data_IF_347249008329
#
_entry.id   IF_347249008329
#
_cell.length_a   1.000
_cell.length_b   1.000
_cell.length_c   1.000
_cell.angle_alpha   90.00
_cell.angle_beta   90.00
_cell.angle_gamma   90.00
#
_symmetry.space_group_name_H-M   'P 1'
#
loop_
_entity.id
_entity.type
_entity.pdbx_description
1 polymer ?
#
# COMPACT_ATOMS: atom_id res chain seq x y z
N UNK A 1 2.75 -13.23 -23.01
CA UNK A 1 2.86 -13.13 -21.62
C UNK A 1 3.68 -12.29 -20.78
N UNK A 2 2.81 -11.01 -20.72
CA UNK A 2 3.75 -9.62 -19.88
C UNK A 2 4.32 -10.66 -18.76
N UNK A 3 5.67 -10.00 -18.53
CA UNK A 3 6.50 -10.51 -17.77
C UNK A 3 6.26 -9.73 -16.41
N UNK A 4 6.91 -10.07 -15.25
CA UNK A 4 7.10 -9.41 -14.15
C UNK A 4 7.66 -8.54 -14.14
N UNK A 5 7.61 -7.02 -14.74
CA UNK A 5 8.13 -6.26 -14.80
C UNK A 5 8.52 -5.73 -12.90
N UNK A 6 9.98 -6.33 -12.56
CA UNK A 6 10.27 -5.15 -11.42
C UNK A 6 10.43 -3.71 -12.07
N UNK A 7 9.42 -3.37 -11.77
CA UNK A 7 9.46 -1.50 -11.67
C UNK A 7 10.62 -1.09 -10.87
N UNK A 8 11.38 -0.22 -11.96
CA UNK A 8 12.20 0.58 -11.16
C UNK A 8 11.63 1.19 -9.86
N UNK A 9 12.39 1.55 -8.95
CA UNK A 9 12.45 1.93 -7.62
C UNK A 9 11.44 2.82 -7.27
N UNK A 10 11.93 3.64 -8.39
CA UNK A 10 11.05 5.56 -8.60
C UNK A 10 9.37 4.87 -9.49
N UNK A 11 9.36 4.00 -10.41
CA UNK A 11 7.87 4.06 -10.70
C UNK A 11 7.29 3.35 -10.29
N UNK A 12 7.92 2.43 -8.95
CA UNK A 12 7.08 1.46 -7.74
C UNK A 12 7.13 2.52 -6.93
N UNK A 13 7.87 3.47 -6.36
CA UNK A 13 6.47 4.62 -5.57
C UNK A 13 5.88 5.70 -6.50
N UNK A 14 5.77 6.10 -7.50
CA UNK A 14 4.96 6.46 -8.23
C UNK A 14 3.68 5.98 -8.39
N UNK A 15 3.94 4.38 -8.39
CA UNK A 15 2.53 3.31 -8.33
C UNK A 15 2.20 3.30 -7.06
N UNK A 16 2.78 2.97 -5.98
CA UNK A 16 2.16 3.55 -4.68
C UNK A 16 1.54 5.03 -4.81
N UNK A 17 2.17 5.83 -4.80
CA UNK A 17 1.37 7.08 -4.87
C UNK A 17 -0.05 7.38 -5.67
N UNK A 18 0.41 6.54 -7.06
CA UNK A 18 -0.94 6.54 -8.09
C UNK A 18 -1.99 5.42 -7.00
N UNK A 19 -1.87 4.41 -6.51
CA UNK A 19 -2.63 3.46 -6.11
C UNK A 19 -2.79 3.40 -4.58
N UNK A 20 -2.39 4.91 -3.74
CA UNK A 20 -2.53 5.28 -2.51
C UNK A 20 -2.72 6.80 -2.79
N UNK A 21 -4.36 7.11 -2.63
CA UNK A 21 -4.22 8.62 -2.69
C UNK A 21 -4.86 8.85 -1.19
N UNK A 22 -4.72 8.51 -0.39
CA UNK A 22 -5.04 8.38 1.82
C UNK A 22 -3.27 8.84 1.68
N UNK A 23 -2.57 8.23 1.68
CA UNK A 23 -0.99 8.06 1.95
C UNK A 23 -0.37 8.40 1.16
N UNK A 24 0.86 9.68 1.66
CA UNK A 24 1.97 9.87 0.91
C UNK A 24 2.85 8.85 0.84
N UNK A 25 3.06 8.33 0.06
CA UNK A 25 4.19 7.41 0.06
C UNK A 25 5.43 8.65 -0.24
N UNK A 26 6.55 8.52 0.91
CA UNK A 26 7.67 9.71 1.16
C UNK A 26 9.09 8.79 0.08
N UNK A 27 9.09 7.63 0.37
CA UNK A 27 10.05 6.53 0.12
C UNK A 27 9.12 5.30 0.24
N UNK A 28 10.04 3.96 -0.92
CA UNK A 28 10.01 2.69 -0.41
C UNK A 28 10.19 2.04 0.93
N UNK A 29 10.91 2.65 1.68
CA UNK A 29 10.68 2.67 3.33
C UNK A 29 10.17 2.81 3.85
N UNK A 30 9.18 3.62 3.61
CA UNK A 30 7.60 4.01 4.24
C UNK A 30 7.21 3.11 4.96
N UNK A 31 7.01 3.07 6.10
CA UNK A 31 6.26 1.60 6.89
C UNK A 31 4.53 1.93 7.03
N UNK A 32 4.10 1.08 6.68
CA UNK A 32 2.30 1.14 7.09
C UNK A 32 2.01 -0.11 8.23
N UNK A 33 0.87 0.36 9.09
CA UNK A 33 0.66 -1.11 9.19
C UNK A 33 -0.99 -1.30 8.73
N UNK A 34 -1.02 -2.94 8.33
CA UNK A 34 -2.37 -3.04 7.51
C UNK A 34 -3.21 -3.02 9.15
N UNK A 35 -3.99 -2.94 9.73
CA UNK A 35 -5.16 -3.11 10.61
C UNK A 35 -5.62 -4.49 10.10
N UNK A 36 -6.02 -4.75 9.26
CA UNK A 36 -6.76 -6.22 9.33
C UNK A 36 -5.63 -7.61 9.58
N UNK A 37 -4.59 -7.47 9.11
CA UNK A 37 -3.40 -8.61 9.37
C UNK A 37 -2.32 -8.44 10.81
N UNK A 38 -2.76 -7.16 11.20
CA UNK A 38 -1.78 -6.50 11.85
C UNK A 38 -0.07 -6.54 11.71
N UNK A 39 0.59 -6.27 10.54
CA UNK A 39 1.12 -6.32 9.40
C UNK A 39 1.55 -5.52 9.32
N UNK A 40 3.38 -5.35 9.86
CA UNK A 40 4.16 -4.04 9.04
C UNK A 40 4.23 -4.12 7.95
N UNK A 41 4.01 -3.54 6.64
CA UNK A 41 4.24 -3.23 4.99
C UNK A 41 5.32 -2.09 4.77
N UNK A 42 5.91 -2.65 4.08
CA UNK A 42 7.17 -1.47 3.40
C UNK A 42 6.53 -1.40 1.89
N UNK A 43 7.06 -0.07 1.54
CA UNK A 43 6.63 0.33 0.36
C UNK A 43 7.10 -0.83 -0.71
N UNK A 44 8.33 -1.13 -0.02
CA UNK A 44 9.10 -2.27 -0.57
C UNK A 44 8.21 -3.71 -0.87
N UNK A 45 7.45 -4.22 0.06
CA UNK A 45 6.61 -5.27 0.38
C UNK A 45 5.29 -5.56 -0.42
N UNK A 46 4.80 -4.35 -0.49
CA UNK A 46 3.12 -4.31 -0.81
C UNK A 46 3.82 -4.59 -2.59
N UNK A 47 1.99 -5.30 -2.85
CA UNK A 47 2.19 -5.75 -3.90
C UNK A 47 0.98 -4.81 -5.01
N UNK A 48 1.85 -4.23 -6.50
CA UNK A 48 1.35 -3.30 -6.85
C UNK A 48 0.77 -4.03 -8.38
N UNK A 49 -0.07 -4.23 -8.08
CA UNK A 49 -1.47 -4.79 -9.51
C UNK A 49 -1.87 -3.32 -10.82
N UNK A 50 -0.93 -3.34 -11.83
CA UNK A 50 -1.51 -2.73 -12.70
C UNK A 50 -2.32 -3.29 -13.58
N UNK A 51 -3.84 -2.99 -13.34
CA UNK A 51 -4.27 -3.62 -14.35
C UNK A 51 -4.52 -3.16 -15.85
N UNK A 52 -4.34 -3.83 -17.21
CA UNK A 52 -4.31 -3.44 -18.51
C UNK A 52 -4.84 -2.22 -18.79
N UNK A 53 -5.82 -1.53 -17.95
CA UNK A 53 -6.50 -0.11 -18.19
C UNK A 53 -5.55 0.42 -17.47
N UNK A 54 -4.41 0.45 -16.75
CA UNK A 54 -3.40 1.52 -15.97
C UNK A 54 -3.84 1.98 -14.75
N UNK A 55 -4.89 1.13 -14.03
CA UNK A 55 -5.50 1.79 -12.68
C UNK A 55 -4.73 0.84 -12.14
N UNK A 56 -3.60 0.99 -10.99
CA UNK A 56 -2.53 0.88 -9.85
C UNK A 56 -3.65 0.29 -8.87
N UNK A 57 -3.42 -0.92 -8.55
CA UNK A 57 -4.22 -1.42 -7.10
C UNK A 57 -3.01 -2.02 -6.37
N UNK A 58 -3.13 -1.72 -4.90
CA UNK A 58 -2.18 -2.25 -3.96
C UNK A 58 -2.31 -2.70 -3.17
N UNK A 59 -2.03 -4.13 -3.04
CA UNK A 59 -2.69 -5.15 -2.11
C UNK A 59 -1.93 -5.67 -1.19
N UNK A 60 -2.23 -5.99 0.50
CA UNK A 60 -1.52 -6.17 1.45
C UNK A 60 -0.46 -7.63 0.86
N UNK A 61 0.82 -7.81 1.09
CA UNK A 61 1.47 -9.09 0.87
C UNK A 61 1.56 -9.60 1.34
N UNK A 62 0.23 -10.02 2.73
CA UNK A 62 0.01 -11.35 3.57
C UNK A 62 -0.98 -12.26 2.90
N UNK A 63 -0.62 -13.20 2.27
CA UNK A 63 -1.77 -14.22 1.48
C UNK A 63 -2.68 -14.23 2.29
N UNK A 64 -3.92 -14.14 1.52
CA UNK A 64 -4.93 -14.57 2.37
C UNK A 64 -5.73 -12.77 2.82
N UNK A 65 -4.89 -11.90 2.81
CA UNK A 65 -5.53 -10.45 3.63
C UNK A 65 -5.76 -9.98 2.15
N UNK A 66 -7.16 -8.98 2.82
CA UNK A 66 -7.76 -7.98 1.90
C UNK A 66 -7.87 -6.99 2.02
N UNK A 67 -6.38 -6.73 2.52
CA UNK A 67 -5.57 -5.16 2.90
C UNK A 67 -5.58 -4.67 2.04
N UNK A 68 -6.31 -3.31 1.77
CA UNK A 68 -5.83 -1.95 0.89
C UNK A 68 -5.31 -0.68 1.70
N UNK A 69 -4.68 0.20 0.93
CA UNK A 69 -4.49 1.42 1.25
C UNK A 69 -5.31 2.29 2.25
N UNK A 70 -6.82 1.77 2.24
CA UNK A 70 -7.63 2.34 3.00
C UNK A 70 -7.51 1.73 4.74
N UNK A 71 -7.21 0.83 4.71
CA UNK A 71 -6.89 -0.27 6.12
C UNK A 71 -5.50 -0.17 6.28
N UNK A 72 -4.61 0.93 5.68
CA UNK A 72 -3.33 0.59 6.28
C UNK A 72 -2.57 1.81 7.10
N UNK A 73 -2.33 2.01 7.91
CA UNK A 73 -2.08 3.24 9.18
C UNK A 73 -0.52 3.02 9.08
N UNK A 74 -0.20 4.37 9.51
CA UNK A 74 1.12 4.55 10.01
C UNK A 74 1.24 4.31 10.99
N UNK A 75 2.73 3.37 11.43
CA UNK A 75 2.66 2.94 13.02
C UNK A 75 3.43 4.36 13.75
N UNK A 76 3.85 5.59 13.00
CA UNK A 76 3.72 6.66 14.03
C UNK A 76 2.69 7.40 14.73
N UNK A 77 1.40 7.28 13.82
CA UNK A 77 0.17 7.71 14.14
C UNK A 77 -1.12 6.03 14.73
N UNK A 78 -0.40 4.94 14.86
CA UNK A 78 -1.00 4.03 15.36
C UNK A 78 -1.43 4.14 17.04
N UNK A 79 -1.28 5.15 17.69
CA UNK A 79 -1.91 5.23 18.74
C UNK A 79 -2.85 5.84 18.91
N UNK A 80 -3.28 6.44 17.69
CA UNK A 80 -4.75 7.50 17.29
C UNK A 80 -5.22 6.60 16.37
N UNK A 81 -6.11 5.43 16.46
CA UNK A 81 -6.98 5.22 15.31
C UNK A 81 -8.25 3.77 16.17
N UNK A 82 -8.69 4.64 17.05
CA UNK A 82 -10.20 4.59 17.21
C UNK A 82 -10.75 5.92 17.12
N UNK A 83 -11.23 5.48 16.32
CA UNK A 83 -12.31 6.33 15.38
C UNK A 83 -11.90 7.39 14.44
N UNK A 84 -11.81 6.89 12.97
CA UNK A 84 -12.04 7.84 12.14
C UNK A 84 -12.49 7.62 11.14
N UNK A 85 -13.95 6.68 10.98
CA UNK A 85 -15.23 6.74 10.06
C UNK A 85 -16.40 7.32 11.13
N UNK A 86 -16.78 8.08 10.26
CA UNK A 86 -18.19 9.12 10.67
C UNK A 86 -17.69 10.64 10.28
N UNK A 87 -18.36 11.16 9.09
CA UNK A 87 -19.67 10.98 8.61
C UNK A 87 -20.06 10.59 7.06
#
# INVERSE_FOLDING_TARGET
MPGRQQLPLDERLAALRKGDSHHTWRSLDDRRLCILCDRDLTGRQIEVSITGRGQVRLHCPTDGCPGTPDEWVTPANALVSRKAWRD
#
